data_IF_963629390739
#
_entry.id   IF_963629390739
#
_cell.length_a   1.000
_cell.length_b   1.000
_cell.length_c   1.000
_cell.angle_alpha   90.00
_cell.angle_beta   90.00
_cell.angle_gamma   90.00
#
_symmetry.space_group_name_H-M   'P 1'
#
loop_
_entity.id
_entity.type
_entity.pdbx_description
1 polymer ?
#
# COMPACT_ATOMS: atom_id res chain seq x y z
N UNK A 1 -56.60 -46.96 14.33
CA UNK A 1 -56.27 -46.21 13.75
C UNK A 1 -55.27 -45.52 14.28
N UNK A 2 -53.27 -45.73 13.78
CA UNK A 2 -52.07 -45.27 14.62
C UNK A 2 -51.51 -44.19 13.99
N UNK A 3 -51.87 -43.07 14.79
CA UNK A 3 -51.52 -41.67 14.50
C UNK A 3 -49.59 -42.11 14.10
N UNK A 4 -48.71 -41.60 13.36
CA UNK A 4 -47.50 -41.62 12.81
C UNK A 4 -47.36 -40.48 13.57
N UNK A 5 -45.89 -39.59 14.58
CA UNK A 5 -45.34 -38.87 14.91
C UNK A 5 -44.31 -38.61 14.05
N UNK A 6 -44.29 -37.53 13.03
CA UNK A 6 -43.87 -37.21 12.13
C UNK A 6 -42.89 -35.92 12.78
N UNK A 7 -41.29 -36.27 13.08
CA UNK A 7 -40.71 -35.45 13.96
C UNK A 7 -39.70 -34.25 12.84
N UNK A 8 -40.56 -33.19 12.70
CA UNK A 8 -39.51 -32.77 12.29
C UNK A 8 -38.26 -31.75 12.67
N UNK A 9 -37.41 -32.80 12.42
CA UNK A 9 -35.57 -32.36 12.54
C UNK A 9 -35.57 -30.73 11.93
N UNK A 10 -35.51 -29.76 13.02
CA UNK A 10 -34.90 -28.49 12.02
C UNK A 10 -33.49 -28.40 12.44
N UNK A 11 -32.55 -29.06 11.14
CA UNK A 11 -31.02 -28.30 11.28
C UNK A 11 -31.03 -27.28 11.14
N UNK A 12 -30.15 -26.52 12.44
CA UNK A 12 -29.91 -25.01 12.94
C UNK A 12 -28.55 -25.11 12.08
N UNK A 13 -28.63 -24.31 10.98
CA UNK A 13 -27.52 -24.08 10.34
C UNK A 13 -26.64 -22.72 11.22
N UNK A 14 -25.51 -22.97 11.85
CA UNK A 14 -24.75 -22.45 12.46
C UNK A 14 -23.82 -21.45 11.48
N UNK A 15 -24.22 -20.36 11.22
CA UNK A 15 -23.20 -19.78 10.17
C UNK A 15 -22.21 -18.95 11.63
N UNK A 16 -21.02 -19.75 11.17
CA UNK A 16 -19.59 -19.18 11.67
C UNK A 16 -19.46 -17.93 11.06
N UNK A 17 -19.46 -16.81 11.41
CA UNK A 17 -19.17 -15.50 11.63
C UNK A 17 -17.69 -15.51 11.53
N UNK A 18 -16.68 -15.48 10.48
CA UNK A 18 -15.41 -14.88 10.51
C UNK A 18 -15.04 -13.70 10.97
N UNK A 19 -15.19 -14.00 12.35
CA UNK A 19 -14.22 -12.98 13.48
C UNK A 19 -12.68 -12.45 12.88
N UNK A 20 -12.90 -11.44 12.03
CA UNK A 20 -11.73 -10.72 11.76
C UNK A 20 -10.32 -10.86 13.39
N UNK A 21 -9.80 -11.96 13.47
CA UNK A 21 -8.89 -11.74 14.36
C UNK A 21 -7.75 -10.54 14.46
N UNK A 22 -7.91 -9.20 15.61
CA UNK A 22 -7.17 -8.80 15.08
C UNK A 22 -5.91 -8.59 15.44
N UNK A 23 -5.14 -8.70 14.45
CA UNK A 23 -3.95 -9.05 14.09
C UNK A 23 -3.00 -8.06 15.54
N UNK A 24 -2.20 -8.44 16.42
CA UNK A 24 -1.74 -7.91 17.53
C UNK A 24 -0.76 -6.54 16.49
N UNK A 25 -1.06 -5.49 17.08
CA UNK A 25 -0.03 -4.43 16.10
C UNK A 25 1.15 -4.63 17.28
N UNK A 26 2.27 -4.24 16.74
CA UNK A 26 3.93 -4.21 17.99
C UNK A 26 3.83 -2.80 18.72
N UNK A 27 2.68 -1.93 17.85
CA UNK A 27 2.78 -0.16 18.08
C UNK A 27 1.48 0.10 19.08
N UNK A 28 1.36 0.87 19.97
CA UNK A 28 -0.17 0.85 20.61
C UNK A 28 -0.64 1.65 19.40
N UNK A 29 -1.77 1.32 19.08
CA UNK A 29 -2.36 2.47 18.57
C UNK A 29 -3.14 4.29 19.23
N UNK A 30 -2.75 5.32 18.60
CA UNK A 30 -2.84 6.65 19.08
C UNK A 30 -3.97 6.89 18.17
N UNK A 31 -5.12 7.21 19.08
CA UNK A 31 -5.74 7.64 18.24
C UNK A 31 -6.54 9.14 17.64
N UNK A 32 -5.50 9.79 17.56
CA UNK A 32 -5.31 11.19 17.12
C UNK A 32 -4.31 10.87 16.35
N UNK A 33 -3.33 10.25 16.00
CA UNK A 33 -2.73 9.64 14.54
C UNK A 33 -3.62 9.03 13.48
N UNK A 34 -4.74 7.95 14.25
CA UNK A 34 -5.16 7.12 13.47
C UNK A 34 -6.54 7.86 12.84
N UNK A 35 -6.75 9.12 13.50
CA UNK A 35 -7.89 9.87 12.54
C UNK A 35 -7.34 10.62 11.58
N UNK A 36 -6.11 11.01 12.07
CA UNK A 36 -5.19 12.01 10.76
C UNK A 36 -5.04 10.92 9.32
N UNK A 37 -4.81 9.57 9.95
CA UNK A 37 -4.40 9.13 8.77
C UNK A 37 -6.04 9.00 8.02
N UNK A 38 -7.04 8.24 8.48
CA UNK A 38 -8.45 8.62 7.71
C UNK A 38 -8.80 9.43 7.20
N UNK A 39 -8.36 10.85 7.47
CA UNK A 39 -8.49 12.09 7.09
C UNK A 39 -7.47 12.61 6.10
N UNK A 40 -7.07 11.51 5.77
CA UNK A 40 -5.62 11.63 5.24
C UNK A 40 -6.48 10.53 3.84
N UNK A 41 -6.55 9.70 4.45
CA UNK A 41 -7.08 8.68 3.33
C UNK A 41 -8.30 8.86 2.79
N UNK A 42 -8.95 9.60 3.28
CA UNK A 42 -10.68 9.98 3.11
C UNK A 42 -10.09 11.35 1.58
N UNK A 43 -8.76 11.46 1.35
CA UNK A 43 -8.70 12.65 0.46
C UNK A 43 -8.25 12.25 -0.73
N UNK A 44 -7.56 10.78 -0.70
CA UNK A 44 -6.79 10.16 -2.01
C UNK A 44 -7.73 9.30 -2.66
N UNK A 45 -7.89 9.67 -3.40
CA UNK A 45 -8.12 8.52 -5.17
C UNK A 45 -7.39 7.36 -4.79
N UNK A 46 -8.08 6.54 -5.42
CA UNK A 46 -7.23 4.92 -5.61
C UNK A 46 -6.00 4.99 -6.15
N UNK A 47 -5.36 5.93 -7.46
CA UNK A 47 -4.63 6.39 -8.15
C UNK A 47 -3.57 6.35 -6.93
N UNK A 48 -3.96 7.73 -6.03
CA UNK A 48 -2.77 8.42 -5.41
C UNK A 48 -2.37 6.69 -4.06
N UNK A 49 -3.71 6.20 -4.12
CA UNK A 49 -3.32 5.43 -2.55
C UNK A 49 -2.28 4.33 -3.65
N UNK A 50 -2.66 3.64 -4.46
CA UNK A 50 -1.59 3.17 -5.50
C UNK A 50 -0.30 3.31 -5.51
N UNK A 51 -0.15 5.03 -5.98
CA UNK A 51 1.17 6.01 -5.98
C UNK A 51 1.85 5.70 -5.14
N UNK A 52 1.54 5.90 -3.61
CA UNK A 52 1.49 6.22 -2.19
C UNK A 52 2.22 4.33 -1.94
N UNK A 53 1.52 3.86 -1.88
CA UNK A 53 2.27 2.11 -1.87
C UNK A 53 3.37 1.85 -3.26
N UNK A 54 3.48 2.65 -4.20
CA UNK A 54 4.65 2.81 -5.14
C UNK A 54 5.58 3.03 -4.95
N UNK A 55 6.81 1.95 -4.83
CA UNK A 55 8.50 2.41 -5.15
C UNK A 55 9.00 2.26 -6.26
N UNK A 56 9.79 2.73 -6.88
CA UNK A 56 10.78 2.58 -7.83
C UNK A 56 11.68 2.75 -7.56
N UNK A 57 12.99 2.25 -8.37
CA UNK A 57 14.31 2.84 -8.26
C UNK A 57 14.35 4.13 -9.58
N UNK A 58 15.56 4.76 -8.52
CA UNK A 58 15.80 6.28 -9.60
C UNK A 58 16.02 5.74 -10.63
N UNK A 59 17.15 4.83 -11.03
CA UNK A 59 17.48 4.27 -12.64
C UNK A 59 16.24 4.42 -13.62
N UNK A 60 14.97 4.31 -13.21
CA UNK A 60 13.90 4.44 -14.66
C UNK A 60 13.57 5.62 -14.72
N UNK A 61 13.86 6.81 -13.80
CA UNK A 61 14.05 8.41 -13.97
C UNK A 61 14.86 9.00 -14.55
N UNK A 62 16.15 8.28 -15.11
CA UNK A 62 16.96 8.85 -15.69
C UNK A 62 18.38 7.98 -16.44
N UNK A 63 19.42 8.13 -16.98
CA UNK A 63 20.23 7.44 -17.73
C UNK A 63 21.37 7.72 -17.37
N UNK A 64 22.54 6.65 -17.44
CA UNK A 64 24.04 6.87 -17.12
C UNK A 64 24.60 6.75 -18.20
N UNK A 65 25.24 8.69 -18.08
CA UNK A 65 25.89 8.51 -19.43
C UNK A 65 27.49 8.63 -19.13
N UNK A 66 28.53 8.40 -19.80
CA UNK A 66 30.14 8.37 -19.35
C UNK A 66 30.28 7.85 -17.50
N UNK A 67 29.52 6.83 -17.44
CA UNK A 67 29.70 6.76 -15.95
C UNK A 67 29.21 7.54 -14.75
N UNK A 68 27.97 8.04 -15.06
CA UNK A 68 27.17 9.45 -14.32
C UNK A 68 25.99 9.38 -14.48
N UNK A 69 24.64 9.12 -13.84
CA UNK A 69 23.68 9.23 -13.59
C UNK A 69 23.03 10.27 -13.80
N UNK A 70 22.33 10.39 -14.98
CA UNK A 70 21.74 12.18 -15.22
C UNK A 70 20.14 11.57 -14.92
N UNK A 71 19.59 12.67 -14.03
CA UNK A 71 18.23 12.57 -13.67
C UNK A 71 17.22 13.36 -14.82
N UNK A 72 16.03 12.56 -15.65
CA UNK A 72 15.14 13.23 -16.22
C UNK A 72 14.21 13.49 -15.75
N UNK A 73 14.30 15.15 -15.77
CA UNK A 73 13.01 15.87 -14.77
C UNK A 73 11.40 15.75 -15.22
N UNK A 74 11.60 15.17 -16.99
CA UNK A 74 10.30 14.77 -17.35
C UNK A 74 9.36 13.61 -16.42
N UNK A 75 10.73 12.63 -16.41
CA UNK A 75 10.24 11.48 -16.04
C UNK A 75 9.76 11.50 -14.49
N UNK A 76 10.76 12.11 -14.12
CA UNK A 76 10.62 12.90 -12.42
C UNK A 76 9.38 13.19 -11.92
N UNK A 77 9.10 14.34 -12.78
CA UNK A 77 7.14 14.87 -12.99
C UNK A 77 6.65 14.20 -12.92
N UNK A 78 6.64 13.07 -14.08
CA UNK A 78 5.65 12.54 -14.32
C UNK A 78 5.29 11.34 -13.62
N UNK A 79 6.57 10.97 -12.48
CA UNK A 79 6.22 9.90 -11.77
C UNK A 79 5.54 10.56 -10.32
N UNK A 80 6.05 12.07 -10.13
CA UNK A 80 5.63 12.77 -8.55
C UNK A 80 4.01 13.13 -9.58
N UNK A 81 3.69 13.74 -10.37
CA UNK A 81 3.03 14.80 -10.41
C UNK A 81 2.05 13.74 -11.02
N UNK A 82 2.03 13.07 -11.57
CA UNK A 82 0.93 12.39 -12.70
C UNK A 82 0.76 10.88 -11.49
N UNK A 83 1.49 10.12 -11.37
CA UNK A 83 1.45 8.42 -10.92
C UNK A 83 1.53 8.37 -9.33
N UNK A 84 1.75 10.10 -8.71
CA UNK A 84 1.58 10.14 -7.44
C UNK A 84 2.87 9.29 -6.44
N UNK A 85 3.57 8.91 -7.10
CA UNK A 85 4.82 7.65 -6.72
C UNK A 85 5.94 8.19 -5.18
N UNK A 86 5.49 7.25 -4.14
CA UNK A 86 5.48 7.68 -2.59
C UNK A 86 7.23 7.38 -2.42
N UNK A 87 7.57 6.93 -2.85
CA UNK A 87 9.08 6.68 -2.45
C UNK A 87 9.97 5.90 -3.89
N UNK A 88 10.99 6.34 -3.56
CA UNK A 88 12.31 5.81 -4.33
C UNK A 88 13.33 5.71 -3.83
N UNK A 89 14.15 4.07 -4.36
CA UNK A 89 15.29 3.86 -4.07
C UNK A 89 16.24 4.19 -4.62
N UNK A 90 16.91 5.46 -3.79
CA UNK A 90 18.21 6.26 -4.69
C UNK A 90 19.56 6.21 -4.47
N UNK A 91 19.68 4.76 -4.65
CA UNK A 91 20.85 4.38 -5.51
C UNK A 91 20.48 4.20 -6.82
N UNK A 92 21.20 5.10 -7.85
CA UNK A 92 21.57 4.75 -9.21
C UNK A 92 22.77 3.33 -9.83
N UNK A 93 22.09 2.37 -10.25
CA UNK A 93 22.99 1.37 -10.25
C UNK A 93 23.55 0.69 -9.27
N UNK A 94 24.81 -0.15 -9.03
CA UNK A 94 25.61 -0.85 -8.04
C UNK A 94 26.34 -0.17 -7.16
N UNK A 95 27.20 0.97 -7.70
CA UNK A 95 27.46 1.87 -6.65
C UNK A 95 27.22 3.27 -6.55
N UNK A 96 27.28 3.56 -5.38
CA UNK A 96 27.18 4.84 -4.60
C UNK A 96 27.89 6.07 -5.28
N UNK A 97 26.68 7.29 -5.83
CA UNK A 97 27.58 8.18 -6.48
C UNK A 97 28.01 9.03 -5.45
N UNK A 98 28.90 10.13 -5.65
CA UNK A 98 29.63 11.10 -4.62
C UNK A 98 28.01 11.64 -3.61
N UNK A 99 29.19 12.21 -2.85
CA UNK A 99 28.30 13.26 -1.74
C UNK A 99 27.55 14.46 -2.53
N UNK A 100 28.29 15.23 -3.48
CA UNK A 100 27.62 15.80 -4.63
C UNK A 100 26.62 15.65 -5.42
N UNK A 101 26.37 14.50 -5.65
CA UNK A 101 25.00 13.75 -6.23
C UNK A 101 23.78 13.46 -5.13
N UNK A 102 24.23 13.21 -4.07
CA UNK A 102 22.70 13.20 -3.07
C UNK A 102 22.17 14.41 -2.46
#
# INVERSE_FOLDING_TARGET
MKLRNIILMSASIAVTACSKQAVPTAIPADAKIEQQVEELLSKMDLDAKIGQMTELAIDVLGETINGEFQLDEAKLHKAIAEYKVGSFLNAPGPVAQSPEKW
#
